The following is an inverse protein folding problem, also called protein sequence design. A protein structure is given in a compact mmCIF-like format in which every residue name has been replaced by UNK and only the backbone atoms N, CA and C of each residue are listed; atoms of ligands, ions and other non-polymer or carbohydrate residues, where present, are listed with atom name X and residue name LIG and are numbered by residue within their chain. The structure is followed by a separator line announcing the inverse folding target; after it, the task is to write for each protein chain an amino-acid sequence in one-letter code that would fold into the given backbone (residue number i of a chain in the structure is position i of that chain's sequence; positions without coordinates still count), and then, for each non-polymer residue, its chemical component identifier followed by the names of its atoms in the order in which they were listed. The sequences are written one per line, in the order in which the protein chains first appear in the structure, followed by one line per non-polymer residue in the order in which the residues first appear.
data_IF_758071196959
#
_entry.id   IF_758071196959
#
_cell.length_a   1.000
_cell.length_b   1.000
_cell.length_c   1.000
_cell.angle_alpha   90.00
_cell.angle_beta   90.00
_cell.angle_gamma   90.00
#
_symmetry.space_group_name_H-M   'P 1'
#
loop_
_entity.id
_entity.type
_entity.pdbx_description
1 polymer ?
#
# COMPACT_ATOMS: atom_id res chain seq x y z
N UNK A 1 19.10 -12.86 18.90
CA UNK A 1 19.28 -13.07 16.99
C UNK A 1 18.03 -13.74 16.72
N UNK A 2 17.15 -12.73 16.10
CA UNK A 2 15.95 -12.76 15.31
C UNK A 2 16.10 -14.02 14.18
N UNK A 3 16.02 -14.96 13.59
CA UNK A 3 15.77 -16.36 12.70
C UNK A 3 14.88 -15.29 12.08
N UNK A 4 14.93 -14.45 11.12
CA UNK A 4 14.09 -14.16 9.89
C UNK A 4 14.80 -14.47 8.99
N UNK A 5 15.85 -14.65 8.70
CA UNK A 5 16.73 -15.60 7.45
C UNK A 5 15.46 -17.24 6.91
N UNK A 6 15.42 -17.48 8.02
CA UNK A 6 13.84 -18.88 7.91
C UNK A 6 12.78 -18.72 6.72
N UNK A 7 12.65 -17.33 6.82
CA UNK A 7 11.19 -16.82 6.40
C UNK A 7 11.44 -16.20 4.67
N UNK A 8 12.53 -15.97 4.46
CA UNK A 8 12.86 -15.70 3.16
C UNK A 8 13.98 -16.21 2.55
N UNK A 9 13.53 -17.35 1.51
CA UNK A 9 14.06 -18.00 0.87
C UNK A 9 15.65 -17.30 -0.45
N UNK A 10 16.33 -17.05 -0.31
CA UNK A 10 17.65 -16.27 -1.15
C UNK A 10 17.63 -17.07 -2.28
N UNK A 11 16.86 -16.67 -3.19
CA UNK A 11 17.35 -16.87 -4.77
C UNK A 11 18.32 -15.87 -5.36
N UNK A 12 19.67 -16.49 -5.42
CA UNK A 12 20.25 -15.73 -6.25
C UNK A 12 20.64 -14.41 -6.06
N UNK A 13 21.58 -13.58 -5.78
CA UNK A 13 22.67 -12.35 -5.69
C UNK A 13 22.62 -12.23 -7.15
N UNK A 14 20.98 -10.66 -7.54
CA UNK A 14 22.27 -9.27 -8.25
C UNK A 14 20.43 -8.68 -8.03
N UNK A 15 21.08 -7.14 -7.47
CA UNK A 15 20.16 -5.94 -7.54
C UNK A 15 19.07 -5.85 -6.75
N UNK A 16 18.87 -5.02 -6.16
CA UNK A 16 17.91 -4.47 -5.01
C UNK A 16 16.45 -4.35 -5.34
N UNK A 17 15.98 -4.46 -6.56
CA UNK A 17 14.90 -4.79 -7.57
C UNK A 17 14.38 -5.79 -7.39
N UNK A 18 15.04 -7.02 -7.15
CA UNK A 18 14.23 -8.40 -7.56
C UNK A 18 14.01 -9.17 -6.43
N UNK A 19 13.78 -8.32 -5.33
CA UNK A 19 13.14 -8.88 -4.25
C UNK A 19 11.32 -9.05 -4.29
N UNK A 20 11.02 -8.48 -5.28
CA UNK A 20 9.47 -8.67 -5.22
C UNK A 20 9.23 -9.77 -6.39
N UNK A 21 9.94 -9.89 -6.98
CA UNK A 21 9.41 -10.89 -8.08
C UNK A 21 9.99 -12.34 -7.79
N UNK A 22 10.34 -12.42 -6.33
CA UNK A 22 10.76 -13.43 -6.65
C UNK A 22 10.14 -14.61 -5.22
N UNK A 23 8.82 -13.66 -4.36
CA UNK A 23 8.30 -13.98 -3.44
C UNK A 23 6.46 -13.98 -3.55
N UNK A 24 6.33 -15.18 -4.03
CA UNK A 24 4.85 -15.33 -3.96
C UNK A 24 4.61 -15.41 -2.28
N UNK A 25 3.10 -14.62 -1.99
CA UNK A 25 2.99 -14.25 -0.48
C UNK A 25 2.71 -15.20 -0.44
N UNK A 26 3.50 -15.81 0.76
CA UNK A 26 3.34 -17.56 1.50
C UNK A 26 2.19 -17.52 2.85
N UNK A 27 1.08 -17.55 2.83
CA UNK A 27 0.34 -17.24 3.97
C UNK A 27 0.43 -18.59 4.59
N UNK A 28 1.35 -19.35 5.05
CA UNK A 28 1.41 -20.19 6.13
C UNK A 28 0.93 -20.35 7.41
N UNK A 29 0.86 -20.84 7.97
CA UNK A 29 0.11 -20.95 9.40
C UNK A 29 1.47 -19.91 10.26
N UNK A 30 2.22 -20.53 9.81
CA UNK A 30 3.27 -20.21 10.43
C UNK A 30 3.31 -18.11 10.85
N UNK A 31 2.87 -17.59 9.07
CA UNK A 31 3.42 -16.57 9.08
C UNK A 31 2.16 -16.00 10.21
N UNK A 32 0.69 -16.29 10.33
CA UNK A 32 0.03 -16.44 11.08
C UNK A 32 -0.05 -15.80 12.47
N UNK A 33 0.68 -17.00 12.83
CA UNK A 33 1.59 -17.09 14.17
C UNK A 33 2.41 -15.87 14.83
N UNK A 34 3.40 -15.37 13.72
CA UNK A 34 4.31 -14.92 13.99
C UNK A 34 4.38 -12.92 13.85
N UNK A 35 3.31 -12.79 12.64
CA UNK A 35 2.94 -11.52 11.84
C UNK A 35 2.99 -10.24 13.25
N UNK A 36 1.74 -11.42 14.05
CA UNK A 36 1.06 -9.83 14.79
C UNK A 36 2.11 -9.55 15.73
N UNK A 37 2.75 -10.74 16.87
CA UNK A 37 4.07 -10.06 17.40
C UNK A 37 4.83 -9.23 17.26
N UNK A 38 5.55 -9.39 15.71
CA UNK A 38 6.15 -8.73 15.09
C UNK A 38 5.87 -7.39 14.69
N UNK A 39 4.40 -6.82 14.70
CA UNK A 39 3.84 -5.97 13.90
C UNK A 39 3.81 -5.37 15.53
N UNK A 40 3.93 -6.03 16.52
CA UNK A 40 3.58 -5.11 17.94
C UNK A 40 4.93 -4.92 18.62
N UNK A 41 5.88 -5.20 18.16
CA UNK A 41 7.51 -4.90 18.22
C UNK A 41 7.62 -3.79 17.89
N UNK A 42 7.31 -3.59 16.65
CA UNK A 42 7.30 -2.82 15.50
C UNK A 42 6.66 -1.50 15.96
N UNK A 43 6.00 -0.94 16.41
CA UNK A 43 4.95 -0.44 17.45
C UNK A 43 5.98 -0.02 18.67
N UNK A 44 7.33 -0.36 19.13
CA UNK A 44 7.94 0.22 20.01
C UNK A 44 8.72 1.46 19.84
N UNK A 45 8.80 2.38 20.17
CA UNK A 45 9.70 3.82 20.62
C UNK A 45 11.02 3.57 20.25
N UNK A 46 11.47 2.34 20.49
CA UNK A 46 12.79 1.78 20.76
C UNK A 46 13.39 0.97 18.99
N UNK A 47 12.50 1.15 18.15
CA UNK A 47 12.29 -0.03 17.11
C UNK A 47 13.37 1.02 16.13
N UNK A 48 13.66 0.07 15.35
CA UNK A 48 14.28 1.08 14.43
C UNK A 48 13.89 0.83 12.21
N UNK A 49 12.91 1.82 12.90
CA UNK A 49 12.60 2.27 11.17
C UNK A 49 13.02 2.34 10.05
N UNK A 50 13.22 1.29 9.00
CA UNK A 50 13.86 1.34 8.18
C UNK A 50 13.30 0.70 7.07
N UNK A 51 14.18 0.98 5.74
CA UNK A 51 13.07 0.65 4.23
C UNK A 51 12.48 -1.03 4.54
N UNK A 52 13.38 -2.07 5.31
CA UNK A 52 12.79 -3.27 5.44
C UNK A 52 11.37 -3.37 6.33
N UNK A 53 11.28 -2.33 7.47
CA UNK A 53 10.07 -2.07 8.28
C UNK A 53 8.48 -1.70 7.29
N UNK A 54 9.08 -0.69 6.63
CA UNK A 54 7.93 -0.11 5.67
C UNK A 54 7.83 -1.32 4.50
N UNK A 55 8.75 -2.48 4.58
CA UNK A 55 8.19 -3.51 3.30
C UNK A 55 7.52 -4.47 3.91
N UNK A 56 7.82 -4.37 4.96
CA UNK A 56 6.51 -5.70 5.88
C UNK A 56 5.46 -5.15 6.45
N UNK A 57 5.50 -3.79 6.53
CA UNK A 57 3.88 -3.02 6.80
C UNK A 57 3.40 -3.34 5.46
N UNK A 58 3.85 -2.73 4.13
CA UNK A 58 3.68 -3.08 3.58
C UNK A 58 2.56 -4.31 2.69
N UNK A 59 3.60 -5.30 2.88
CA UNK A 59 3.51 -6.63 2.70
C UNK A 59 1.76 -7.06 3.37
N UNK A 60 2.05 -6.85 4.98
CA UNK A 60 0.93 -7.17 6.02
C UNK A 60 -0.45 -6.56 5.34
N UNK A 61 -0.50 -5.64 4.51
CA UNK A 61 -1.63 -5.10 4.27
C UNK A 61 -2.38 -5.84 3.37
N UNK A 62 -1.61 -6.96 2.79
CA UNK A 62 -1.86 -7.81 1.71
C UNK A 62 -2.34 -9.03 2.35
N UNK A 63 -2.21 -9.20 3.74
CA UNK A 63 -2.73 -10.32 4.88
C UNK A 63 -3.90 -11.17 3.94
N UNK A 64 -3.90 -12.57 3.78
CA UNK A 64 -5.71 -12.65 4.12
C UNK A 64 -6.40 -13.08 5.82
N UNK A 65 -5.17 -13.01 6.41
CA UNK A 65 -6.04 -12.68 8.17
C UNK A 65 -6.07 -11.50 8.04
N UNK A 66 -7.58 -11.31 8.23
CA UNK A 66 -7.97 -9.90 8.80
C UNK A 66 -7.22 -9.35 10.46
N UNK A 67 -6.60 -9.82 10.73
CA UNK A 67 -6.13 -9.47 12.32
C UNK A 67 -4.89 -8.63 12.02
N UNK A 68 -4.35 -9.40 11.07
CA UNK A 68 -2.81 -8.88 10.50
C UNK A 68 -3.45 -7.50 10.36
N UNK A 69 -4.12 -7.93 9.29
CA UNK A 69 -4.33 -6.31 8.36
C UNK A 69 -5.07 -5.34 9.05
N UNK A 70 -5.82 -5.82 10.41
CA UNK A 70 -6.11 -5.01 11.66
C UNK A 70 -4.87 -4.25 12.70
N UNK A 71 -3.66 -5.12 12.50
CA UNK A 71 -2.63 -4.91 13.36
C UNK A 71 -1.56 -3.91 12.74
N UNK A 72 -1.31 -3.82 10.84
CA UNK A 72 -1.05 -3.02 10.58
C UNK A 72 -1.10 -2.12 9.93
N UNK A 73 -2.95 -1.58 10.76
CA UNK A 73 -3.25 -0.50 10.51
C UNK A 73 -2.66 0.66 11.58
N UNK A 74 -2.78 -0.33 13.05
CA UNK A 74 -2.59 -0.09 13.88
C UNK A 74 -1.05 0.56 14.38
N UNK A 75 -0.03 -0.27 13.30
CA UNK A 75 1.53 0.04 13.53
C UNK A 75 1.61 1.12 12.04
N UNK A 76 1.00 1.01 10.92
CA UNK A 76 0.84 2.47 10.42
C UNK A 76 0.19 3.78 10.68
N UNK A 77 -0.48 3.48 11.90
CA UNK A 77 -1.07 4.78 12.81
C UNK A 77 -0.09 5.89 13.36
N UNK A 78 0.66 4.65 13.93
CA UNK A 78 1.69 4.57 15.25
C UNK A 78 2.55 5.42 13.94
N UNK A 79 3.10 4.57 13.25
CA UNK A 79 4.35 5.23 12.28
C UNK A 79 4.03 6.97 11.67
N UNK A 80 2.78 7.02 11.36
CA UNK A 80 2.50 8.52 11.45
C UNK A 80 2.51 9.50 12.66
N UNK A 81 1.83 9.25 13.56
CA UNK A 81 1.66 9.74 14.64
C UNK A 81 3.10 10.09 15.05
N UNK A 82 3.99 9.37 14.48
CA UNK A 82 5.02 9.18 15.10
C UNK A 82 6.34 9.92 14.18
N UNK A 83 5.47 10.53 12.93
CA UNK A 83 6.29 10.75 11.98
C UNK A 83 7.54 9.92 11.27
N UNK A 84 7.50 8.71 11.52
CA UNK A 84 7.83 7.52 10.93
C UNK A 84 7.93 6.64 10.08
N UNK A 85 7.10 7.37 9.72
CA UNK A 85 6.43 6.63 8.11
C UNK A 85 6.99 7.26 6.76
N UNK A 86 8.01 6.36 6.07
CA UNK A 86 8.40 6.75 4.75
C UNK A 86 7.36 6.58 3.89
N UNK A 87 6.54 8.05 3.26
CA UNK A 87 5.69 7.51 2.36
C UNK A 87 6.22 7.17 0.59
N UNK A 88 7.40 7.64 0.25
CA UNK A 88 8.02 7.30 -1.19
C UNK A 88 8.17 5.67 -0.87
N UNK A 89 8.85 5.41 -0.03
CA UNK A 89 9.33 3.88 0.17
C UNK A 89 7.92 3.11 0.54
N UNK A 90 7.14 3.53 1.49
CA UNK A 90 5.79 2.44 1.65
C UNK A 90 5.20 2.76 0.22
N UNK A 91 4.82 3.77 -0.84
CA UNK A 91 4.44 3.79 -1.94
C UNK A 91 5.04 3.38 -2.83
N UNK A 92 6.21 2.92 -3.19
CA UNK A 92 7.24 1.79 -3.63
C UNK A 92 6.69 0.97 -3.45
N UNK A 93 6.79 0.47 -2.07
CA UNK A 93 6.72 -1.60 -1.80
C UNK A 93 5.38 -1.47 -2.36
N UNK A 94 4.10 -0.86 -1.45
CA UNK A 94 3.01 -0.76 -2.48
C UNK A 94 2.39 -0.98 -3.35
N UNK A 95 3.31 -0.11 -4.76
CA UNK A 95 2.94 -0.33 -6.01
C UNK A 95 3.52 -1.68 -7.07
N UNK A 96 5.06 -2.22 -6.17
CA UNK A 96 5.21 -3.55 -6.19
C UNK A 96 4.42 -4.36 -6.18
N UNK A 97 3.93 -4.87 -4.93
CA UNK A 97 2.75 -5.64 -4.37
C UNK A 97 1.95 -5.85 -5.08
N UNK A 98 1.27 -5.00 -5.55
CA UNK A 98 0.24 -4.32 -6.58
C UNK A 98 0.31 -5.04 -7.91
N UNK A 99 1.61 -4.19 -8.84
CA UNK A 99 1.87 -4.74 -10.12
C UNK A 99 1.82 -6.13 -10.51
N UNK A 100 2.84 -7.02 -9.39
CA UNK A 100 2.99 -8.28 -9.24
C UNK A 100 1.92 -9.15 -8.63
N UNK A 101 0.79 -8.89 -8.86
CA UNK A 101 -0.45 -9.40 -8.24
C UNK A 101 -0.55 -10.81 -7.31
N UNK A 102 0.45 -10.73 -5.99
CA UNK A 102 0.61 -11.53 -4.95
C UNK A 102 0.08 -11.56 -4.32
N UNK A 103 -1.46 -10.45 -3.89
CA UNK A 103 -2.50 -10.72 -3.44
C UNK A 103 -3.86 -10.15 -4.03
N UNK A 104 -5.31 -10.35 -3.02
CA UNK A 104 -6.29 -9.51 -3.93
C UNK A 104 -6.27 -8.15 -3.20
N UNK A 105 -5.88 -7.24 -4.49
CA UNK A 105 -6.19 -5.61 -4.21
C UNK A 105 -6.46 -5.21 -2.89
N UNK A 106 -8.31 -5.45 -2.81
CA UNK A 106 -9.10 -5.11 -1.97
C UNK A 106 -8.64 -4.92 -0.57
N UNK A 107 -7.79 -5.91 -0.22
CA UNK A 107 -7.27 -5.85 0.79
C UNK A 107 -6.66 -4.94 1.36
N UNK A 108 -5.36 -4.68 1.02
CA UNK A 108 -4.72 -3.62 0.49
C UNK A 108 -5.41 -2.02 0.75
N UNK A 109 -6.51 -2.14 -0.21
CA UNK A 109 -7.71 -0.64 -0.14
C UNK A 109 -8.15 -0.73 1.22
N UNK A 110 -9.03 -1.83 1.77
CA UNK A 110 -9.39 -1.67 3.31
C UNK A 110 -8.19 -1.38 3.94
N UNK A 111 -7.01 -1.92 3.76
CA UNK A 111 -6.04 -1.13 5.12
C UNK A 111 -5.73 0.74 4.99
N UNK A 112 -5.56 1.22 3.46
CA UNK A 112 -5.61 2.10 3.32
C UNK A 112 -6.62 3.14 3.40
N UNK A 113 -7.94 2.72 3.39
CA UNK A 113 -9.80 3.10 3.68
C UNK A 113 -9.32 3.30 5.28
N UNK A 114 -9.32 2.89 6.01
CA UNK A 114 -9.48 2.42 7.36
C UNK A 114 -8.11 3.79 7.92
N UNK A 115 -7.07 3.62 6.95
CA UNK A 115 -6.18 4.72 8.21
C UNK A 115 -6.73 6.28 7.60
N UNK A 116 -7.56 6.20 6.58
CA UNK A 116 -8.01 8.13 6.26
C UNK A 116 -9.04 7.87 7.38
N UNK A 117 -9.40 6.83 8.01
CA UNK A 117 -10.91 7.41 9.07
C UNK A 117 -10.57 8.15 10.00
N UNK A 118 -9.23 7.67 10.73
CA UNK A 118 -8.55 8.54 11.39
C UNK A 118 -8.68 10.13 11.25
N UNK A 119 -9.33 10.64 10.18
CA UNK A 119 -8.96 12.36 9.76
C UNK A 119 -7.89 12.91 10.03
N UNK A 120 -7.58 14.13 9.78
CA UNK A 120 -6.90 15.06 10.43
C UNK A 120 -5.27 15.13 9.48
N UNK A 121 -4.14 14.46 10.08
CA UNK A 121 -2.69 14.56 8.89
C UNK A 121 -3.46 13.24 8.21
N UNK A 122 -3.89 12.16 9.04
CA UNK A 122 -3.70 10.65 8.26
C UNK A 122 -4.44 11.03 7.07
N UNK A 123 -5.72 11.69 7.11
CA UNK A 123 -6.15 11.97 5.80
C UNK A 123 -4.75 12.34 4.52
N UNK A 124 -4.06 13.42 5.03
CA UNK A 124 -3.12 14.28 4.16
C UNK A 124 -2.21 13.28 3.62
N UNK A 125 -1.40 12.15 4.39
CA UNK A 125 -0.73 11.40 4.04
C UNK A 125 -1.37 10.28 3.50
N UNK A 126 -2.53 9.55 3.84
CA UNK A 126 -3.24 8.56 2.84
C UNK A 126 -3.64 9.07 1.28
N UNK A 127 -3.79 10.53 1.27
CA UNK A 127 -3.96 11.20 -0.24
C UNK A 127 -2.38 10.83 -0.79
N UNK A 128 -1.50 11.10 0.03
CA UNK A 128 -0.21 11.20 -0.47
C UNK A 128 0.25 10.22 -1.00
N UNK A 129 0.03 8.94 -0.80
CA UNK A 129 0.48 7.83 -0.17
C UNK A 129 -0.24 7.01 -1.79
N UNK A 130 -1.63 7.49 -1.86
CA UNK A 130 -2.27 6.95 -3.01
C UNK A 130 -1.65 8.09 -4.42
N UNK A 131 -1.33 8.84 -4.02
CA UNK A 131 -0.87 9.63 -5.39
C UNK A 131 0.29 8.86 -5.90
N UNK A 132 1.15 8.58 -4.65
CA UNK A 132 2.50 8.41 -4.89
C UNK A 132 2.46 6.77 -5.56
N UNK A 133 1.53 5.88 -5.28
CA UNK A 133 1.61 4.65 -5.40
C UNK A 133 0.56 4.87 -7.03
N UNK A 134 -0.13 5.75 -7.46
CA UNK A 134 -0.95 5.68 -8.46
C UNK A 134 0.30 5.96 -9.49
N UNK A 135 1.26 6.62 -9.41
CA UNK A 135 1.93 7.13 -10.63
C UNK A 135 3.07 5.77 -10.63
N UNK A 136 3.45 5.23 -9.94
CA UNK A 136 4.11 3.22 -10.33
C UNK A 136 3.44 2.44 -10.42
N UNK A 137 2.48 2.72 -10.44
CA UNK A 137 1.14 1.42 -10.93
C UNK A 137 1.55 0.88 -12.53
N UNK A 138 1.57 -0.25 -12.98
CA UNK A 138 2.39 -0.51 -14.27
C UNK A 138 1.19 -1.86 -14.65
N UNK A 139 0.10 -1.49 -15.55
CA UNK A 139 -1.38 -2.66 -15.39
C UNK A 139 -1.24 -3.26 -17.28
N UNK A 140 -0.77 -4.06 -17.45
CA UNK A 140 -0.71 -4.54 -19.21
C UNK A 140 -2.15 -4.86 -19.73
N UNK A 141 -2.77 -5.79 -19.01
CA UNK A 141 -3.95 -5.99 -19.82
C UNK A 141 -5.40 -5.68 -19.01
N UNK A 142 -5.27 -5.15 -18.05
CA UNK A 142 -6.39 -5.55 -16.96
C UNK A 142 -6.25 -4.48 -15.55
N UNK A 143 -6.81 -4.24 -14.85
CA UNK A 143 -6.85 -3.41 -13.31
C UNK A 143 -7.50 -4.28 -12.94
N UNK A 144 -6.58 -4.58 -11.67
CA UNK A 144 -7.37 -5.27 -10.59
C UNK A 144 -8.84 -4.93 -10.14
N UNK A 145 -9.26 -5.86 -9.63
CA UNK A 145 -10.74 -6.03 -9.02
C UNK A 145 -10.81 -5.29 -7.78
N UNK A 146 -11.92 -4.09 -8.06
CA UNK A 146 -12.11 -3.45 -7.06
C UNK A 146 -11.03 -2.06 -7.01
N UNK A 147 -10.07 -1.98 -8.35
CA UNK A 147 -9.33 -0.84 -8.43
C UNK A 147 -10.06 0.66 -8.20
N UNK A 148 -11.48 0.67 -8.58
CA UNK A 148 -12.24 1.92 -8.89
C UNK A 148 -12.47 2.09 -7.70
N UNK A 149 -12.35 1.73 -6.58
CA UNK A 149 -12.56 1.61 -4.88
C UNK A 149 -11.56 2.67 -4.45
N UNK A 150 -10.32 2.27 -4.99
CA UNK A 150 -9.01 3.49 -4.75
C UNK A 150 -9.25 4.76 -5.16
N UNK A 151 -10.04 4.94 -6.46
CA UNK A 151 -9.90 6.20 -7.19
C UNK A 151 -11.18 6.82 -6.74
N UNK A 152 -12.06 6.45 -5.91
CA UNK A 152 -13.01 6.56 -5.35
C UNK A 152 -12.86 7.47 -4.03
N UNK A 153 -11.77 6.14 -3.10
CA UNK A 153 -10.92 7.05 -1.66
C UNK A 153 -10.02 8.19 -2.16
N UNK A 154 -9.31 8.03 -3.38
CA UNK A 154 -8.83 9.17 -3.82
C UNK A 154 -9.16 10.63 -4.27
N UNK A 155 -10.16 10.56 -4.82
CA UNK A 155 -11.87 11.94 -5.40
C UNK A 155 -12.12 12.23 -3.82
N UNK A 156 -12.11 11.09 -3.02
CA UNK A 156 -12.77 11.76 -1.69
C UNK A 156 -12.23 12.69 -0.93
N UNK A 157 -10.70 12.09 -0.65
CA UNK A 157 -9.62 12.79 -0.03
C UNK A 157 -9.12 14.09 -0.91
N UNK A 158 -9.37 14.17 -2.09
CA UNK A 158 -9.03 15.39 -3.12
C UNK A 158 -9.78 16.44 -2.67
N UNK A 159 -11.60 15.96 -2.65
CA UNK A 159 -12.47 17.33 -2.47
C UNK A 159 -12.65 17.32 -0.86
N UNK A 160 -12.34 16.76 -0.45
CA UNK A 160 -12.59 16.89 1.64
C UNK A 160 -11.72 18.35 1.67
N UNK A 161 -10.21 17.73 0.89
CA UNK A 161 -9.15 18.78 1.21
C UNK A 161 -9.17 19.98 0.34
N UNK A 162 -10.48 20.05 -0.88
CA UNK A 162 -10.58 21.39 -1.77
C UNK A 162 -9.37 21.69 -2.57
N UNK A 163 -8.55 20.19 -2.65
CA UNK A 163 -7.58 20.26 -4.15
C UNK A 163 -7.77 19.53 -4.75
N UNK A 164 -6.63 19.56 -6.25
CA UNK A 164 -6.59 18.81 -7.34
C UNK A 164 -5.74 17.59 -7.72
N UNK A 165 -5.69 16.97 -8.24
CA UNK A 165 -5.07 16.50 -8.84
C UNK A 165 -3.81 16.39 -9.84
N UNK A 166 -2.85 16.23 -9.46
CA UNK A 166 -1.46 17.02 -10.64
C UNK A 166 -1.61 16.48 -11.75
N UNK A 167 -1.12 17.62 -12.26
CA UNK A 167 -1.27 17.00 -13.75
C UNK A 167 -0.44 15.51 -14.44
N UNK A 168 0.35 15.07 -13.66
CA UNK A 168 0.95 13.64 -13.51
C UNK A 168 0.01 12.57 -13.39
N UNK A 169 -0.59 12.63 -11.96
CA UNK A 169 -1.29 11.91 -11.44
C UNK A 169 -2.88 11.95 -13.08
N UNK A 170 -3.29 13.33 -12.92
CA UNK A 170 -4.01 12.64 -14.39
C UNK A 170 -3.94 12.05 -15.38
N UNK A 171 -2.84 12.34 -16.01
CA UNK A 171 -1.84 11.64 -17.51
C UNK A 171 -1.91 10.17 -16.84
N UNK A 172 -1.81 9.54 -15.87
CA UNK A 172 -1.88 8.56 -15.28
C UNK A 172 -2.91 7.77 -15.39
N UNK A 173 -4.07 8.81 -14.74
CA UNK A 173 -5.16 7.92 -14.70
C UNK A 173 -6.11 7.89 -16.02
N UNK A 174 -5.33 8.71 -16.67
CA UNK A 174 -6.13 8.64 -18.10
C UNK A 174 -5.30 6.68 -18.61
N UNK A 175 -3.92 6.83 -18.63
CA UNK A 175 -3.81 5.48 -18.74
C UNK A 175 -4.88 4.18 -18.88
N UNK A 176 -5.14 4.10 -17.17
CA UNK A 176 -5.85 3.45 -16.69
C UNK A 176 -7.17 3.32 -17.11
N UNK A 177 -7.93 4.72 -17.67
CA UNK A 177 -8.91 4.55 -18.67
C UNK A 177 -8.98 3.48 -19.84
N UNK A 178 -7.77 3.85 -20.68
CA UNK A 178 -7.14 3.31 -21.93
C UNK A 178 -7.60 2.04 -21.69
N UNK A 179 -7.12 1.32 -20.83
CA UNK A 179 -6.93 -0.08 -19.96
C UNK A 179 -8.80 -0.40 -19.68
N UNK A 180 -9.19 0.01 -19.02
CA UNK A 180 -10.50 -0.17 -18.96
C UNK A 180 -11.33 0.76 -18.30
N UNK A 181 -12.72 1.09 -19.50
CA UNK A 181 -13.65 2.47 -19.34
C UNK A 181 -14.33 2.28 -18.40
N UNK A 182 -14.43 0.93 -17.50
CA UNK A 182 -15.04 1.28 -16.04
C UNK A 182 -14.95 2.31 -14.95
N UNK A 183 -13.46 3.11 -15.12
CA UNK A 183 -12.93 3.88 -14.46
C UNK A 183 -13.31 4.72 -14.92
N UNK A 184 -13.75 5.41 -16.11
CA UNK A 184 -13.85 6.78 -16.70
C UNK A 184 -14.59 7.45 -15.78
N UNK A 185 -15.61 6.96 -15.56
CA UNK A 185 -16.57 7.96 -14.69
C UNK A 185 -15.92 8.40 -13.33
N UNK A 186 -14.82 8.06 -12.68
CA UNK A 186 -14.67 8.15 -11.16
C UNK A 186 -13.41 9.31 -11.77
N UNK A 187 -12.71 8.75 -12.85
CA UNK A 187 -11.66 9.79 -13.47
C UNK A 187 -11.65 11.25 -13.87
N UNK A 188 -13.29 11.24 -14.26
CA UNK A 188 -13.41 12.55 -14.83
C UNK A 188 -14.14 13.07 -13.46
N UNK A 189 -14.67 12.83 -12.48
CA UNK A 189 -14.53 13.69 -11.30
C UNK A 189 -13.54 13.89 -10.71
N UNK A 190 -12.66 13.45 -10.96
CA UNK A 190 -11.31 14.01 -10.08
C UNK A 190 -10.82 14.75 -10.83
N UNK A 191 -11.02 14.97 -12.25
CA UNK A 191 -10.54 16.06 -13.17
C UNK A 191 -10.87 17.20 -13.24
N UNK A 192 -12.57 17.08 -12.52
CA UNK A 192 -13.65 18.52 -12.61
C UNK A 192 -13.03 19.42 -11.15
N UNK A 193 -12.69 18.76 -10.05
CA UNK A 193 -12.20 19.37 -9.24
C UNK A 193 -11.42 20.82 -9.39
#
# INVERSE_FOLDING_TARGET
MILLPKYLTIVNQTESDKFLSATEYCDTEIFGKTSIPVLQLMMSDDYPYNPYTQFIMTACCFAKDKAIRLAVVDLMSFAIGHRRLDIDAFARHSSEWINHSSAPFNRYVECIQSLSEYGGDYAVIVKEIIGKTLLKLCFDDKLPTNFKKYLELYYLLLSQSNTKADDEIMTKLHEFVAISGSVKAIVNKIGKL
#
